data_IF_279636085321
#
_entry.id   IF_279636085321
#
_cell.length_a   1.000
_cell.length_b   1.000
_cell.length_c   1.000
_cell.angle_alpha   90.00
_cell.angle_beta   90.00
_cell.angle_gamma   90.00
#
_symmetry.space_group_name_H-M   'P 1'
#
loop_
_entity.id
_entity.type
_entity.pdbx_description
1 polymer ?
#
# COMPACT_ATOMS: atom_id res chain seq x y z
N UNK A 1 11.46 20.22 -16.37
CA UNK A 1 9.77 20.58 -15.28
C UNK A 1 9.66 19.95 -13.87
N UNK A 2 9.53 21.52 -13.11
CA UNK A 2 9.37 20.90 -11.92
C UNK A 2 7.89 21.19 -11.63
N UNK A 3 7.44 19.51 -11.07
CA UNK A 3 6.21 19.07 -11.05
C UNK A 3 5.32 20.42 -10.20
N UNK A 4 4.55 20.70 -10.24
CA UNK A 4 3.51 21.94 -9.33
C UNK A 4 3.26 20.91 -7.81
N UNK A 5 3.40 21.34 -6.56
CA UNK A 5 3.28 20.77 -5.30
C UNK A 5 1.91 20.26 -5.37
N UNK A 6 1.41 19.26 -4.91
CA UNK A 6 -0.14 18.69 -5.06
C UNK A 6 -0.56 19.53 -4.08
N UNK A 7 -2.02 19.97 -3.93
CA UNK A 7 -3.09 20.46 -3.12
C UNK A 7 -2.81 19.75 -2.36
N UNK A 8 -3.02 20.46 -0.88
CA UNK A 8 -2.86 20.37 0.11
C UNK A 8 -4.42 20.37 1.14
N UNK A 9 -4.72 19.02 2.12
CA UNK A 9 -5.92 19.27 2.97
C UNK A 9 -5.01 19.33 4.33
N UNK A 10 -5.88 20.24 4.82
CA UNK A 10 -6.07 21.00 6.21
C UNK A 10 -6.70 20.14 7.09
N UNK A 11 -6.17 19.71 8.39
CA UNK A 11 -7.24 19.24 8.95
C UNK A 11 -7.91 20.05 9.80
N UNK A 12 -9.09 20.03 9.98
CA UNK A 12 -10.07 21.16 11.43
C UNK A 12 -9.84 20.18 12.61
N UNK A 13 -10.22 19.05 12.80
CA UNK A 13 -9.65 18.59 13.66
C UNK A 13 -8.86 16.98 13.35
N UNK A 14 -7.86 16.95 13.98
CA UNK A 14 -6.47 16.20 13.03
C UNK A 14 -7.14 15.06 13.72
N UNK A 15 -6.57 14.88 14.94
CA UNK A 15 -7.51 13.19 16.28
C UNK A 15 -8.76 12.92 15.19
N UNK A 16 -9.80 13.30 15.35
CA UNK A 16 -11.08 12.76 14.40
C UNK A 16 -11.13 12.30 12.95
N UNK A 17 -9.49 12.86 12.28
CA UNK A 17 -9.71 12.58 10.77
C UNK A 17 -8.50 11.66 10.68
N UNK A 18 -7.85 11.22 11.75
CA UNK A 18 -6.87 10.40 12.00
C UNK A 18 -7.90 9.06 12.26
N UNK A 19 -8.50 8.67 13.68
CA UNK A 19 -9.35 7.97 13.59
C UNK A 19 -10.44 6.85 12.13
N UNK A 20 -10.71 8.40 12.09
CA UNK A 20 -11.73 7.98 11.08
C UNK A 20 -10.90 7.18 9.69
N UNK A 21 -9.34 7.61 9.28
CA UNK A 21 -8.65 7.10 8.61
C UNK A 21 -8.43 6.12 8.64
N UNK A 22 -7.84 5.23 10.29
CA UNK A 22 -7.30 4.28 10.24
C UNK A 22 -9.25 3.21 9.81
N UNK A 23 -10.27 4.01 10.86
CA UNK A 23 -10.95 2.92 10.43
C UNK A 23 -11.11 2.02 9.38
N UNK A 24 -10.99 3.21 8.26
CA UNK A 24 -11.19 3.15 6.85
C UNK A 24 -10.16 2.12 6.45
N UNK A 25 -9.26 2.13 7.06
CA UNK A 25 -7.99 1.38 6.54
C UNK A 25 -7.95 -0.31 6.93
N UNK A 26 -8.56 0.20 8.13
CA UNK A 26 -8.99 -1.29 8.90
C UNK A 26 -10.42 -2.34 8.12
N UNK A 27 -11.15 -1.70 7.74
CA UNK A 27 -12.33 -2.02 6.93
C UNK A 27 -11.73 -2.49 5.45
N UNK A 28 -10.62 -1.67 4.94
CA UNK A 28 -10.24 -2.28 3.51
C UNK A 28 -9.38 -3.50 3.89
N UNK A 29 -8.50 -3.49 4.92
CA UNK A 29 -7.71 -4.78 5.21
C UNK A 29 -8.69 -5.93 6.02
N UNK A 30 -9.81 -6.15 6.54
CA UNK A 30 -10.98 -7.14 6.82
C UNK A 30 -11.52 -7.11 5.28
N UNK A 31 -11.79 -6.56 4.66
CA UNK A 31 -12.73 -6.80 3.45
C UNK A 31 -11.71 -7.88 2.72
N UNK A 32 -9.96 -6.96 2.32
CA UNK A 32 -9.16 -8.34 1.63
C UNK A 32 -9.11 -9.36 2.11
N UNK A 33 -8.98 -9.24 3.33
CA UNK A 33 -8.98 -10.63 4.08
C UNK A 33 -10.12 -11.52 3.53
N UNK A 34 -11.31 -10.77 3.16
CA UNK A 34 -12.57 -11.94 3.29
C UNK A 34 -12.79 -12.58 1.89
N UNK A 35 -12.28 -11.54 1.12
CA UNK A 35 -11.87 -11.98 -0.60
C UNK A 35 -10.67 -13.20 -0.49
N UNK A 36 -9.81 -13.37 -0.12
CA UNK A 36 -8.64 -13.94 0.48
C UNK A 36 -8.76 -16.01 0.96
N UNK A 37 -10.19 -15.41 1.78
CA UNK A 37 -10.44 -16.95 2.38
C UNK A 37 -11.70 -17.01 1.50
N UNK A 38 -12.69 -16.55 0.80
CA UNK A 38 -13.46 -16.62 -0.26
C UNK A 38 -12.53 -17.71 -1.39
N UNK A 39 -12.62 -18.71 -1.65
CA UNK A 39 -12.05 -20.19 -2.56
C UNK A 39 -12.33 -19.70 -3.98
N UNK A 40 -12.58 -18.03 -4.57
CA UNK A 40 -12.60 -17.47 -5.71
C UNK A 40 -11.45 -17.00 -6.20
N UNK A 41 -11.43 -16.98 -7.30
CA UNK A 41 -10.20 -15.65 -8.23
C UNK A 41 -10.80 -14.90 -8.23
N UNK A 42 -10.99 -13.29 -7.26
CA UNK A 42 -11.54 -12.35 -7.36
C UNK A 42 -10.82 -11.48 -7.93
N UNK A 43 -9.44 -11.72 -9.05
CA UNK A 43 -8.47 -11.21 -9.35
C UNK A 43 -7.23 -10.32 -8.24
N UNK A 44 -7.17 -9.20 -8.53
CA UNK A 44 -6.38 -8.60 -7.23
C UNK A 44 -6.94 -7.70 -6.73
N UNK A 45 -8.35 -7.78 -6.42
CA UNK A 45 -9.29 -6.89 -5.33
C UNK A 45 -8.55 -6.99 -4.12
N UNK A 46 -7.95 -8.48 -3.42
CA UNK A 46 -7.83 -7.83 -2.28
C UNK A 46 -6.44 -7.25 -1.77
N UNK A 47 -5.35 -7.60 -3.14
CA UNK A 47 -3.97 -6.73 -3.03
C UNK A 47 -4.45 -5.25 -2.98
N UNK A 48 -5.37 -4.61 -3.70
CA UNK A 48 -5.80 -3.64 -4.38
C UNK A 48 -6.85 -2.73 -2.42
N UNK A 49 -7.17 -3.83 -2.10
CA UNK A 49 -7.63 -3.43 -0.93
C UNK A 49 -6.68 -2.76 0.17
N UNK A 50 -5.08 -4.11 0.08
CA UNK A 50 -4.00 -3.50 0.79
C UNK A 50 -3.42 -2.43 0.56
N UNK A 51 -3.36 -1.85 -1.02
CA UNK A 51 -2.46 -0.55 -1.35
C UNK A 51 -3.31 0.15 -0.88
N UNK A 52 -4.66 0.26 -0.96
CA UNK A 52 -5.30 1.63 -0.24
C UNK A 52 -5.47 1.47 1.31
N UNK A 53 -5.73 0.75 2.15
CA UNK A 53 -5.27 0.75 3.21
C UNK A 53 -3.55 1.22 3.55
N UNK A 54 -3.23 1.04 2.41
CA UNK A 54 -1.50 1.56 2.96
C UNK A 54 -1.63 2.76 2.63
N UNK A 55 -2.01 3.67 1.50
CA UNK A 55 -2.36 4.93 1.56
C UNK A 55 -3.07 5.72 2.43
N UNK A 56 -3.72 4.98 3.12
CA UNK A 56 -4.95 5.78 3.86
C UNK A 56 -3.94 6.08 4.89
N UNK A 57 -3.04 4.90 5.48
CA UNK A 57 -2.33 5.07 6.62
C UNK A 57 -1.24 6.14 6.33
N UNK A 58 -0.73 5.79 5.21
CA UNK A 58 0.58 7.01 5.45
C UNK A 58 0.16 8.29 5.52
N UNK A 59 -1.41 8.82 4.37
CA UNK A 59 -1.72 10.28 5.08
C UNK A 59 -2.30 10.40 6.20
N UNK A 60 -2.31 8.77 6.69
CA UNK A 60 -2.59 9.50 8.00
C UNK A 60 -1.46 10.00 9.30
N UNK A 61 -0.40 8.91 8.98
CA UNK A 61 0.38 9.46 9.50
C UNK A 61 1.32 11.06 9.12
N UNK A 62 0.82 11.34 7.67
CA UNK A 62 1.04 12.64 7.81
C UNK A 62 0.32 13.72 8.60
N UNK A 63 -0.94 13.37 8.72
CA UNK A 63 -2.09 14.40 8.82
C UNK A 63 -1.35 14.51 10.98
N UNK A 64 -1.06 13.51 11.46
CA UNK A 64 -0.59 13.55 12.76
C UNK A 64 0.92 13.89 13.03
N UNK A 65 1.40 14.24 12.00
CA UNK A 65 3.01 14.81 12.23
C UNK A 65 2.47 16.43 12.14
N UNK A 66 1.95 16.37 10.96
CA UNK A 66 1.64 18.08 10.02
C UNK A 66 0.48 18.39 10.45
N UNK A 67 -0.78 17.89 10.91
CA UNK A 67 -1.90 18.23 11.01
C UNK A 67 -2.76 18.22 9.39
N UNK A 68 -2.02 17.67 8.53
CA UNK A 68 -2.50 17.99 7.00
C UNK A 68 -1.43 16.96 5.96
N UNK A 69 -1.88 16.87 5.17
CA UNK A 69 -2.03 16.02 4.16
C UNK A 69 -1.86 16.08 2.64
N UNK A 70 -1.35 15.39 1.71
CA UNK A 70 -1.01 15.90 0.07
C UNK A 70 -1.94 15.17 -0.71
N UNK A 71 -2.65 15.91 -1.78
CA UNK A 71 -3.66 15.85 -2.67
C UNK A 71 -2.87 14.17 -3.56
N UNK A 72 -2.31 13.54 -3.28
CA UNK A 72 -1.25 12.56 -4.23
C UNK A 72 -1.44 11.22 -4.17
N UNK A 73 -1.29 10.51 -5.19
CA UNK A 73 -1.11 9.27 -5.05
C UNK A 73 -0.02 8.21 -5.18
N UNK A 74 1.08 9.57 -5.06
CA UNK A 74 2.41 9.14 -5.42
C UNK A 74 3.18 9.00 -3.76
N UNK A 75 3.52 7.96 -4.01
CA UNK A 75 3.42 7.10 -2.37
C UNK A 75 5.36 7.25 -2.53
N UNK A 76 6.15 7.87 -3.41
CA UNK A 76 7.48 8.10 -2.99
C UNK A 76 7.05 9.45 -2.40
N UNK A 77 6.92 10.35 -2.95
CA UNK A 77 5.90 11.67 -2.69
C UNK A 77 5.43 11.87 -1.05
N UNK A 78 4.27 10.95 -0.85
CA UNK A 78 4.02 11.16 0.84
C UNK A 78 5.32 10.42 1.96
N UNK A 79 6.22 9.77 1.04
CA UNK A 79 6.90 9.66 2.19
C UNK A 79 7.83 10.37 2.15
N UNK A 80 8.38 11.25 0.99
CA UNK A 80 9.31 12.13 1.34
C UNK A 80 8.80 13.46 2.24
N UNK A 81 7.68 13.58 1.91
CA UNK A 81 7.16 14.75 2.67
C UNK A 81 6.84 14.61 4.44
N UNK A 82 7.57 12.93 4.79
CA UNK A 82 7.33 12.75 6.39
C UNK A 82 8.74 13.24 6.49
N UNK A 83 9.17 13.30 8.32
CA UNK A 83 10.08 14.08 8.66
C UNK A 83 11.13 13.22 8.54
N UNK A 84 12.85 13.19 8.58
CA UNK A 84 13.82 11.81 8.45
C UNK A 84 13.55 10.82 9.76
N UNK A 85 12.94 11.61 11.12
CA UNK A 85 13.01 10.81 12.15
C UNK A 85 11.65 10.03 12.25
N UNK A 86 10.60 10.32 11.51
CA UNK A 86 9.08 9.57 11.25
C UNK A 86 9.95 8.58 10.32
N UNK A 87 10.34 8.56 9.05
CA UNK A 87 10.63 7.62 8.25
C UNK A 87 11.88 6.72 8.99
N UNK A 88 12.49 7.19 9.61
CA UNK A 88 13.43 6.41 10.31
C UNK A 88 12.66 5.39 11.25
N UNK A 89 11.74 5.55 11.95
CA UNK A 89 10.91 5.18 13.21
C UNK A 89 10.17 4.05 12.69
N UNK A 90 9.42 4.50 11.27
CA UNK A 90 8.54 3.37 10.57
C UNK A 90 8.84 2.41 9.76
N UNK A 91 10.79 2.76 9.65
CA UNK A 91 11.96 1.52 9.05
C UNK A 91 11.77 0.40 9.76
N UNK A 92 12.23 1.22 11.02
CA UNK A 92 12.72 0.18 12.04
C UNK A 92 11.62 -0.98 12.21
N UNK A 93 10.15 -0.21 12.55
CA UNK A 93 9.51 -0.70 12.84
C UNK A 93 8.61 -1.73 11.72
N UNK A 94 8.72 -1.48 11.06
CA UNK A 94 8.44 -2.41 9.29
C UNK A 94 9.39 -3.57 9.55
N UNK A 95 10.93 -3.46 9.88
CA UNK A 95 11.80 -4.26 9.61
C UNK A 95 11.96 -5.75 11.07
N UNK A 96 11.50 -4.53 12.44
CA UNK A 96 11.28 -5.43 13.46
C UNK A 96 10.09 -6.26 13.11
N UNK A 97 9.05 -5.95 12.76
CA UNK A 97 8.14 -6.96 11.89
C UNK A 97 8.66 -8.39 11.13
N UNK A 98 9.34 -7.87 9.80
CA UNK A 98 9.64 -8.47 9.15
C UNK A 98 11.52 -8.12 8.46
N UNK A 99 12.00 -9.35 9.46
CA UNK A 99 13.67 -8.77 8.91
C UNK A 99 14.06 -9.03 7.28
N UNK A 100 13.62 -9.98 6.96
CA UNK A 100 13.59 -10.00 5.62
C UNK A 100 12.91 -9.04 4.27
N UNK A 101 12.38 -7.77 4.74
CA UNK A 101 11.54 -7.62 4.01
C UNK A 101 12.22 -6.21 3.99
N UNK A 102 13.78 -6.42 3.27
CA UNK A 102 14.82 -5.16 3.64
C UNK A 102 14.51 -3.85 2.56
N UNK A 103 13.72 -4.15 1.80
CA UNK A 103 12.92 -2.86 0.91
C UNK A 103 11.86 -2.36 1.19
N UNK A 104 11.52 -2.10 2.43
CA UNK A 104 10.42 -1.45 2.92
C UNK A 104 10.33 -0.24 2.61
N UNK A 105 9.83 0.94 2.17
CA UNK A 105 9.70 1.68 1.71
C UNK A 105 10.78 2.36 0.90
N UNK A 106 11.51 1.69 0.47
CA UNK A 106 12.27 1.91 -0.82
C UNK A 106 11.80 2.93 -1.91
N UNK A 107 12.31 3.23 -2.99
CA UNK A 107 11.65 4.29 -3.97
C UNK A 107 11.07 3.13 -5.02
N UNK A 108 12.32 2.28 -5.50
CA UNK A 108 11.57 0.65 -6.28
C UNK A 108 9.72 -0.29 -5.23
N UNK A 109 10.24 0.11 -4.31
CA UNK A 109 8.45 -0.57 -3.79
C UNK A 109 7.11 0.15 -3.95
N UNK A 110 7.64 1.97 -3.23
CA UNK A 110 7.34 2.65 -3.60
C UNK A 110 6.37 3.17 -4.87
N UNK A 111 7.30 3.24 -6.14
CA UNK A 111 7.14 3.38 -7.02
C UNK A 111 5.86 2.37 -7.67
N UNK A 112 6.23 0.67 -7.18
CA UNK A 112 5.97 -0.54 -7.61
C UNK A 112 4.26 -0.81 -6.85
N UNK A 113 4.31 -0.03 -5.93
CA UNK A 113 3.02 -0.15 -5.41
C UNK A 113 2.23 1.01 -5.52
N UNK A 114 2.89 2.46 -6.59
CA UNK A 114 2.27 3.17 -6.92
C UNK A 114 1.49 3.05 -8.67
N UNK A 115 2.71 2.44 -9.01
CA UNK A 115 2.05 1.67 -10.03
C UNK A 115 0.49 0.41 -9.94
N UNK A 116 1.24 -0.50 -8.87
CA UNK A 116 0.08 -1.75 -8.69
C UNK A 116 -1.19 -0.86 -8.62
N UNK A 117 -1.27 0.42 -7.93
CA UNK A 117 -2.78 0.82 -7.61
C UNK A 117 -3.45 1.52 -8.84
N UNK A 118 -2.82 2.15 -9.50
CA UNK A 118 -3.34 1.92 -11.59
C UNK A 118 -3.85 0.80 -12.08
N UNK A 119 -2.67 0.25 -11.84
CA UNK A 119 -2.89 -1.19 -12.64
C UNK A 119 -3.74 -2.75 -12.07
N UNK A 120 -4.12 -2.65 -10.81
CA UNK A 120 -5.00 -3.51 -10.18
C UNK A 120 -6.54 -3.18 -10.62
N UNK A 121 -7.15 -1.92 -10.84
CA UNK A 121 -8.25 -1.66 -11.38
C UNK A 121 -8.10 -1.63 -12.49
N UNK A 122 -7.35 -2.45 -13.33
CA UNK A 122 -8.00 -2.21 -15.12
C UNK A 122 -6.43 -3.51 -15.66
N UNK A 123 -6.54 -4.81 -15.03
CA UNK A 123 -5.41 -5.39 -15.15
C UNK A 123 -6.08 -5.83 -16.65
N UNK A 124 -6.77 -5.71 -17.44
CA UNK A 124 -7.55 -6.22 -18.69
C UNK A 124 -6.45 -5.39 -19.92
N UNK A 125 -5.69 -4.13 -19.53
CA UNK A 125 -5.18 -3.48 -20.15
C UNK A 125 -3.87 -3.91 -20.41
N UNK A 126 -3.10 -4.55 -20.00
CA UNK A 126 -1.60 -5.54 -19.94
C UNK A 126 -2.46 -6.66 -21.09
N UNK A 127 -3.80 -7.11 -21.43
CA UNK A 127 -4.24 -7.93 -22.33
C UNK A 127 -5.08 -7.21 -23.53
N UNK A 128 -4.52 -5.84 -23.60
CA UNK A 128 -5.69 -5.29 -24.90
C UNK A 128 -5.01 -5.73 -26.10
N UNK A 129 -3.80 -5.34 -25.99
CA UNK A 129 -3.39 -6.21 -27.48
C UNK A 129 -3.39 -7.67 -27.75
N UNK A 130 -3.47 -8.47 -27.16
CA UNK A 130 -3.24 -9.71 -27.08
C UNK A 130 -4.57 -10.67 -27.27
N UNK A 131 -4.48 -11.50 -27.81
CA UNK A 131 -5.52 -12.76 -27.88
C UNK A 131 -5.68 -13.37 -26.36
N UNK A 132 -7.17 -14.06 -25.94
CA UNK A 132 -6.44 -15.04 -24.81
C UNK A 132 -5.57 -16.00 -24.72
N UNK A 133 -4.90 -17.17 -26.14
CA UNK A 133 -3.90 -17.92 -26.27
C UNK A 133 -2.76 -17.23 -25.96
N UNK A 134 -2.60 -16.27 -26.77
CA UNK A 134 -1.26 -15.05 -26.23
C UNK A 134 -1.26 -14.70 -25.02
N UNK A 135 -2.09 -14.09 -24.33
CA UNK A 135 -2.20 -13.97 -23.03
C UNK A 135 -1.70 -15.28 -22.03
N UNK A 136 -2.61 -16.29 -22.44
CA UNK A 136 -2.31 -17.85 -21.33
C UNK A 136 -0.83 -18.22 -21.76
N UNK A 137 -0.34 -17.79 -23.00
CA UNK A 137 0.79 -18.68 -23.69
C UNK A 137 1.91 -17.51 -22.62
N UNK A 138 1.73 -16.43 -22.49
CA UNK A 138 2.75 -15.67 -22.01
C UNK A 138 2.64 -15.71 -20.19
N UNK A 139 1.84 -15.80 -19.65
CA UNK A 139 1.68 -16.61 -18.19
C UNK A 139 2.70 -17.78 -17.93
N UNK A 140 2.25 -18.90 -18.98
CA UNK A 140 3.19 -20.00 -18.88
C UNK A 140 4.80 -19.87 -19.16
N UNK A 141 4.63 -19.01 -20.17
CA UNK A 141 6.11 -18.65 -20.52
C UNK A 141 7.22 -18.37 -18.89
N UNK A 142 6.23 -16.85 -18.55
CA UNK A 142 7.28 -16.68 -17.09
C UNK A 142 7.26 -17.27 -15.97
N UNK A 143 6.46 -18.24 -15.72
CA UNK A 143 5.90 -19.85 -14.72
C UNK A 143 7.32 -20.49 -15.24
N UNK A 144 7.38 -20.16 -16.44
CA UNK A 144 8.55 -21.48 -16.80
C UNK A 144 10.02 -20.87 -17.07
N UNK A 145 10.25 -19.34 -17.09
CA UNK A 145 11.10 -19.08 -16.66
C UNK A 145 11.80 -19.14 -15.38
N UNK A 146 10.84 -19.30 -14.40
CA UNK A 146 10.44 -19.35 -12.63
C UNK A 146 10.36 -18.17 -12.40
N UNK A 147 9.09 -17.41 -12.79
CA UNK A 147 8.30 -16.09 -12.63
C UNK A 147 9.45 -15.19 -11.66
N UNK A 148 10.48 -14.66 -12.87
CA UNK A 148 11.00 -13.93 -12.47
C UNK A 148 10.37 -12.60 -12.31
N UNK A 149 10.36 -11.69 -10.62
CA UNK A 149 10.33 -10.62 -10.42
C UNK A 149 10.03 -9.33 -11.47
N UNK A 150 11.28 -9.36 -12.15
CA UNK A 150 11.71 -8.30 -13.06
C UNK A 150 10.99 -8.00 -14.07
N UNK A 151 10.18 -9.47 -14.56
CA UNK A 151 9.28 -9.74 -16.40
C UNK A 151 8.14 -9.76 -15.83
N UNK A 152 7.87 -9.47 -14.53
CA UNK A 152 6.21 -9.06 -14.41
C UNK A 152 5.60 -7.88 -14.82
N UNK A 153 4.30 -8.00 -15.32
CA UNK A 153 3.91 -6.73 -15.93
C UNK A 153 3.81 -5.64 -14.69
N UNK A 154 3.38 -5.82 -13.93
CA UNK A 154 3.58 -5.18 -12.23
C UNK A 154 3.72 -6.36 -11.12
N UNK A 155 3.86 -5.74 -10.02
CA UNK A 155 3.90 -6.36 -8.50
C UNK A 155 3.79 -5.82 -7.57
N UNK A 156 3.20 -6.17 -6.76
CA UNK A 156 2.10 -5.63 -5.50
C UNK A 156 3.08 -5.32 -4.24
N UNK A 157 4.28 -6.29 -4.10
CA UNK A 157 5.16 -6.06 -2.83
C UNK A 157 4.60 -6.18 -1.61
N UNK A 158 4.00 -7.85 -1.41
CA UNK A 158 2.84 -8.00 -0.28
C UNK A 158 3.55 -8.09 0.63
N UNK A 159 4.95 -8.50 0.62
CA UNK A 159 5.88 -8.81 2.02
C UNK A 159 5.97 -7.55 2.44
N UNK A 160 7.04 -6.54 1.89
CA UNK A 160 7.28 -5.54 2.02
C UNK A 160 5.60 -4.33 2.32
N UNK A 161 4.92 -4.72 1.49
CA UNK A 161 3.52 -3.91 1.64
C UNK A 161 2.22 -4.47 3.39
N UNK A 162 2.59 -5.80 3.90
CA UNK A 162 2.43 -6.16 4.73
C UNK A 162 3.25 -5.09 5.73
N UNK A 163 4.11 -5.26 5.86
CA UNK A 163 5.53 -5.09 7.09
C UNK A 163 5.13 -3.42 7.23
N UNK A 164 4.98 -2.79 6.12
CA UNK A 164 4.63 -1.13 6.11
C UNK A 164 3.18 -0.86 6.68
N UNK A 165 2.23 -1.43 5.97
CA UNK A 165 1.05 -1.26 6.58
C UNK A 165 0.89 -1.62 8.31
N UNK A 166 1.57 -2.62 8.84
CA UNK A 166 1.99 -3.14 10.02
C UNK A 166 2.49 -1.58 10.75
N UNK A 167 3.82 -0.67 10.52
CA UNK A 167 4.60 0.50 10.87
C UNK A 167 3.72 1.43 10.77
N UNK A 168 3.13 1.59 9.97
CA UNK A 168 1.79 2.83 9.53
C UNK A 168 1.33 2.70 10.69
N UNK A 169 0.08 1.83 10.64
CA UNK A 169 -1.04 0.82 11.31
C UNK A 169 -0.66 1.17 13.19
N UNK A 170 0.69 0.93 13.40
CA UNK A 170 0.91 1.63 15.05
C UNK A 170 1.06 2.61 15.44
N UNK A 171 2.00 3.48 14.06
CA UNK A 171 2.14 4.83 14.77
C UNK A 171 0.63 5.42 14.20
N UNK A 172 -0.36 5.25 14.05
CA UNK A 172 -1.58 5.77 13.67
C UNK A 172 -2.44 5.51 15.19
N UNK A 173 -2.43 4.06 15.40
CA UNK A 173 -2.96 3.85 16.55
C UNK A 173 -2.33 4.65 17.91
N UNK A 174 -1.39 5.24 17.77
CA UNK A 174 -0.87 6.19 19.34
C UNK A 174 -1.81 7.84 19.43
N UNK A 175 -2.13 7.69 17.76
CA UNK A 175 -3.24 8.87 17.92
C UNK A 175 -5.10 8.39 18.21
N UNK A 176 -5.36 7.24 17.78
CA UNK A 176 -6.29 6.84 17.68
C UNK A 176 -7.21 5.81 18.85
N UNK A 177 -8.46 5.81 19.01
CA UNK A 177 -8.49 5.02 20.23
C UNK A 177 -8.76 3.92 19.68
N UNK A 178 -8.14 3.17 18.63
CA UNK A 178 -7.95 1.47 18.28
C UNK A 178 -6.76 0.84 18.69
N UNK A 179 -7.04 -0.29 19.39
CA UNK A 179 -5.78 -0.80 19.67
C UNK A 179 -5.08 -1.80 18.09
N UNK A 180 -3.66 -1.84 17.95
CA UNK A 180 -2.80 -2.44 16.51
C UNK A 180 -3.31 -4.17 16.72
N UNK A 181 -4.04 -4.79 17.76
CA UNK A 181 -4.56 -6.16 17.96
C UNK A 181 -5.85 -6.22 16.59
N UNK A 182 -6.86 -5.21 16.29
CA UNK A 182 -7.88 -5.02 15.40
C UNK A 182 -6.93 -5.05 14.26
N UNK A 183 -5.54 -4.28 13.82
CA UNK A 183 -5.29 -4.14 13.00
C UNK A 183 -4.32 -5.78 12.24
N UNK A 184 -3.96 -6.33 13.32
CA UNK A 184 -3.14 -7.81 12.97
C UNK A 184 -4.13 -8.99 13.36
N UNK A 185 -5.33 -8.87 13.62
CA UNK A 185 -5.99 -10.23 13.51
C UNK A 185 -6.50 -10.77 11.64
N UNK A 186 -6.01 -9.81 11.02
CA UNK A 186 -6.34 -9.70 9.96
C UNK A 186 -5.48 -9.20 8.65
N UNK A 187 -4.18 -9.05 8.77
CA UNK A 187 -3.37 -9.23 8.28
C UNK A 187 -2.14 -10.23 8.60
#
# INVERSE_FOLDING_TARGET
>A
MTKRPPREFNAREPDFLIDRMLRTAVNHLRAAYKLDLGLGTEGYSSSFLRVLAFEILLKAVCVAERGRFPASHDYAWLWDWLSPTTRENLRELALDRDPSSTAVFSAEVLSGLTAAFEHCRYDFQFAIDRTEDEHVLRGHEWVAAGAPPEAADFRTYEDELHSMIFALGTVVSEHGGLEIDDLMSIA
#
